data_IF_811737766994
#
_entry.id   IF_811737766994
#
_cell.length_a   1.000
_cell.length_b   1.000
_cell.length_c   1.000
_cell.angle_alpha   90.00
_cell.angle_beta   90.00
_cell.angle_gamma   90.00
#
_symmetry.space_group_name_H-M   'P 1'
#
loop_
_entity.id
_entity.type
_entity.pdbx_description
1 polymer ?
#
# COMPACT_ATOMS: atom_id res chain seq x y z
N UNK A 1 -6.10 -24.53 -17.01
CA UNK A 1 -5.17 -24.63 -15.90
C UNK A 1 -3.75 -23.13 -16.31
N UNK A 2 -3.51 -23.33 -18.17
CA UNK A 2 -1.93 -22.15 -17.73
C UNK A 2 -2.65 -21.33 -17.53
N UNK A 3 -3.97 -20.79 -18.27
CA UNK A 3 -4.45 -19.28 -18.59
C UNK A 3 -4.66 -19.19 -16.94
N UNK A 4 -4.76 -19.80 -16.33
CA UNK A 4 -5.28 -19.14 -14.87
C UNK A 4 -4.05 -19.41 -14.22
N UNK A 5 -2.98 -19.86 -13.98
CA UNK A 5 -1.74 -19.72 -13.51
C UNK A 5 -1.29 -18.42 -14.08
N UNK A 6 -1.35 -18.19 -15.17
CA UNK A 6 -0.95 -17.43 -15.98
C UNK A 6 -1.13 -15.58 -15.65
N UNK A 7 -2.40 -15.55 -15.28
CA UNK A 7 -3.55 -14.66 -15.00
C UNK A 7 -3.08 -13.83 -13.67
N UNK A 8 -3.11 -15.03 -12.77
CA UNK A 8 -3.01 -14.78 -11.43
C UNK A 8 -1.73 -14.05 -11.16
N UNK A 9 -0.26 -14.85 -12.08
CA UNK A 9 1.08 -14.07 -11.25
C UNK A 9 0.77 -13.06 -12.16
N UNK A 10 0.58 -12.24 -13.19
CA UNK A 10 0.06 -10.89 -13.96
C UNK A 10 -0.50 -9.88 -12.92
N UNK A 11 -1.83 -10.16 -12.17
CA UNK A 11 -2.24 -9.58 -11.20
C UNK A 11 -1.77 -9.10 -10.37
N UNK A 12 -0.94 -10.65 -9.54
CA UNK A 12 -0.14 -10.22 -7.82
C UNK A 12 0.64 -9.13 -8.15
N UNK A 13 1.56 -9.48 -9.77
CA UNK A 13 2.88 -8.03 -10.18
C UNK A 13 2.40 -7.38 -9.81
N UNK A 14 1.33 -6.67 -10.70
CA UNK A 14 0.82 -5.32 -11.41
C UNK A 14 -0.01 -5.03 -9.84
N UNK A 15 -0.50 -5.78 -9.01
CA UNK A 15 -0.97 -5.38 -7.73
C UNK A 15 0.53 -4.76 -6.75
N UNK A 16 1.36 -5.59 -6.89
CA UNK A 16 2.50 -5.06 -6.21
C UNK A 16 3.51 -4.03 -6.62
N UNK A 17 3.46 -3.82 -7.83
CA UNK A 17 3.90 -2.77 -8.22
C UNK A 17 3.05 -0.99 -8.17
N UNK A 18 1.89 -1.63 -8.29
CA UNK A 18 1.02 -0.27 -7.63
C UNK A 18 1.14 -0.16 -6.57
N UNK A 19 1.42 -0.94 -5.76
CA UNK A 19 1.49 -0.53 -3.95
C UNK A 19 2.49 -0.17 -4.00
N UNK A 20 3.91 -0.51 -4.91
CA UNK A 20 4.96 -0.05 -4.43
C UNK A 20 5.16 1.59 -5.05
N UNK A 21 4.44 2.22 -5.47
CA UNK A 21 4.43 3.22 -5.98
C UNK A 21 3.35 4.33 -5.10
N UNK A 22 2.63 3.97 -4.10
CA UNK A 22 1.49 4.23 -3.02
C UNK A 22 2.17 4.56 -1.44
N UNK A 23 3.13 3.24 -1.66
CA UNK A 23 3.42 2.99 -0.58
C UNK A 23 4.55 4.24 0.06
N UNK A 24 5.48 5.02 -0.67
CA UNK A 24 6.15 5.71 -0.37
C UNK A 24 5.41 6.95 0.31
N UNK A 25 3.94 7.71 -0.50
CA UNK A 25 2.86 8.40 -0.39
C UNK A 25 2.30 7.90 1.24
N UNK A 26 1.71 6.37 1.43
CA UNK A 26 1.68 6.19 2.88
C UNK A 26 2.46 6.46 3.66
N UNK A 27 3.99 6.15 3.47
CA UNK A 27 5.23 6.19 4.47
C UNK A 27 5.34 7.63 5.13
N UNK A 28 5.02 8.18 3.58
CA UNK A 28 5.50 9.55 3.64
C UNK A 28 7.00 9.95 3.65
N UNK A 29 7.49 8.77 3.40
CA UNK A 29 8.89 9.17 2.57
C UNK A 29 9.38 7.42 2.03
N UNK A 30 10.69 7.07 2.56
CA UNK A 30 11.58 5.64 1.99
C UNK A 30 11.44 4.90 3.40
N UNK A 31 11.95 5.97 4.26
CA UNK A 31 11.99 4.97 5.57
C UNK A 31 11.53 5.41 6.42
N UNK A 32 10.74 5.00 7.69
CA UNK A 32 10.31 5.87 8.85
C UNK A 32 11.03 5.56 10.14
N UNK A 33 11.27 6.17 10.90
CA UNK A 33 11.70 5.47 12.36
C UNK A 33 10.74 6.40 13.53
N UNK A 34 10.54 6.05 14.45
CA UNK A 34 9.42 6.38 15.37
C UNK A 34 9.53 6.18 16.51
N UNK A 35 9.36 6.75 17.89
CA UNK A 35 9.45 6.80 19.15
C UNK A 35 8.25 7.27 19.73
N UNK A 36 8.16 6.27 21.05
CA UNK A 36 6.66 6.90 21.65
C UNK A 36 7.91 7.60 23.20
N UNK A 37 6.31 8.55 23.58
CA UNK A 37 6.90 8.88 25.22
C UNK A 37 8.11 10.40 24.81
N UNK A 38 9.31 10.21 23.98
CA UNK A 38 10.40 10.63 24.00
C UNK A 38 10.70 10.53 22.52
N UNK A 39 11.51 11.30 22.60
CA UNK A 39 12.14 11.87 20.90
C UNK A 39 13.22 10.89 20.90
N UNK A 40 13.69 10.74 19.53
CA UNK A 40 14.98 9.47 19.55
C UNK A 40 15.89 10.18 19.49
N UNK A 41 17.35 10.34 19.74
CA UNK A 41 18.53 10.61 20.23
C UNK A 41 19.20 11.76 18.80
N UNK A 42 19.62 12.97 19.21
CA UNK A 42 20.12 13.50 18.03
C UNK A 42 20.86 12.59 17.03
N UNK A 43 21.44 11.92 17.75
CA UNK A 43 22.76 11.21 16.78
C UNK A 43 22.04 10.43 15.68
N UNK A 44 21.30 9.57 15.99
CA UNK A 44 20.00 8.64 15.27
C UNK A 44 19.13 9.61 14.05
N UNK A 45 18.82 10.69 14.18
CA UNK A 45 18.48 12.02 13.32
C UNK A 45 19.31 12.39 12.72
N UNK A 46 20.88 12.65 12.50
CA UNK A 46 21.89 12.95 11.93
C UNK A 46 22.10 12.21 11.20
N UNK A 47 22.41 10.79 11.69
CA UNK A 47 22.99 9.34 10.98
C UNK A 47 21.61 9.44 9.23
N UNK A 48 20.56 9.67 9.88
CA UNK A 48 19.29 9.56 8.52
C UNK A 48 19.36 10.52 7.69
N UNK A 49 19.89 12.21 8.54
CA UNK A 49 20.31 13.13 7.31
C UNK A 49 21.32 13.11 6.89
N UNK A 50 22.61 12.36 6.84
CA UNK A 50 23.66 11.61 6.03
C UNK A 50 22.95 11.37 4.86
N UNK A 51 21.70 10.66 4.76
CA UNK A 51 21.36 9.74 3.39
C UNK A 51 20.19 10.09 2.68
N UNK A 52 19.92 11.72 3.55
CA UNK A 52 18.52 12.38 2.40
C UNK A 52 17.95 13.43 3.59
N UNK A 53 16.69 13.62 2.76
CA UNK A 53 15.92 14.83 3.91
C UNK A 53 15.06 14.10 4.82
N UNK A 54 14.68 14.76 5.60
CA UNK A 54 14.47 13.87 7.07
C UNK A 54 13.41 15.08 7.67
N UNK A 55 12.05 14.78 7.79
CA UNK A 55 10.88 15.65 8.23
C UNK A 55 11.14 14.97 9.58
N UNK A 56 10.52 15.99 10.38
CA UNK A 56 9.98 15.41 11.81
C UNK A 56 7.84 15.63 11.85
N UNK A 57 7.48 14.81 12.31
CA UNK A 57 6.04 14.80 12.87
C UNK A 57 5.73 14.23 14.35
N UNK A 58 4.92 14.80 14.84
CA UNK A 58 4.55 14.59 16.51
C UNK A 58 3.47 14.69 16.66
N UNK A 59 3.06 13.25 16.46
CA UNK A 59 1.05 13.03 17.04
C UNK A 59 1.29 12.90 18.45
N UNK A 60 0.35 13.27 18.87
CA UNK A 60 -0.88 13.61 20.18
C UNK A 60 -2.10 13.12 19.66
N UNK A 61 -2.79 12.68 21.20
CA UNK A 61 -4.61 13.43 21.28
C UNK A 61 -4.12 14.68 22.13
N UNK A 62 -5.30 15.86 21.84
CA UNK A 62 -5.24 16.94 22.47
C UNK A 62 -6.56 16.84 22.79
N UNK A 63 -7.10 17.97 23.72
CA UNK A 63 -8.37 18.51 24.06
C UNK A 63 -8.23 20.22 23.05
N UNK A 64 -9.62 20.14 22.16
CA UNK A 64 -9.60 21.14 21.29
C UNK A 64 -10.81 21.80 22.08
N UNK A 65 -10.48 23.05 22.14
CA UNK A 65 -12.23 23.64 23.38
C UNK A 65 -12.59 25.13 23.05
N UNK A 66 -13.46 25.76 22.95
CA UNK A 66 -14.37 26.14 22.46
C UNK A 66 -14.88 27.24 23.66
N UNK A 67 -15.54 27.97 23.75
CA UNK A 67 -16.26 28.80 24.73
C UNK A 67 -17.65 27.74 25.36
N UNK A 68 -18.01 26.69 24.54
CA UNK A 68 -19.37 26.28 24.41
C UNK A 68 -19.00 24.95 24.54
N UNK A 69 -18.06 24.60 23.77
CA UNK A 69 -17.89 23.11 23.52
C UNK A 69 -16.15 22.48 23.48
N UNK A 70 -15.81 21.36 23.73
CA UNK A 70 -14.86 20.35 24.01
C UNK A 70 -14.94 19.13 23.10
N UNK A 71 -13.67 19.16 22.11
CA UNK A 71 -13.52 17.84 21.71
C UNK A 71 -12.05 17.45 21.57
N UNK A 72 -11.78 16.38 21.66
CA UNK A 72 -11.06 15.34 21.75
C UNK A 72 -10.73 15.33 19.80
N UNK A 73 -9.11 15.80 19.67
CA UNK A 73 -8.74 15.83 18.12
C UNK A 73 -7.50 15.04 18.21
N UNK A 74 -7.14 14.78 17.29
CA UNK A 74 -5.90 14.07 16.68
C UNK A 74 -5.02 15.04 16.54
N UNK A 75 -4.12 15.22 17.74
CA UNK A 75 -3.14 17.18 16.74
C UNK A 75 -1.82 16.22 15.94
N UNK A 76 -1.25 16.57 14.81
CA UNK A 76 -0.37 16.34 14.13
C UNK A 76 0.47 17.78 13.84
N UNK A 77 1.84 17.80 14.59
CA UNK A 77 2.69 18.89 14.63
C UNK A 77 3.75 18.67 13.51
N UNK A 78 3.64 19.18 12.42
CA UNK A 78 4.71 19.33 11.90
C UNK A 78 5.56 19.90 11.21
N UNK A 79 6.96 19.71 11.27
CA UNK A 79 8.10 20.60 10.42
C UNK A 79 7.85 21.47 8.92
N UNK A 80 9.05 22.32 8.52
CA UNK A 80 8.74 23.11 7.71
C UNK A 80 8.81 22.38 6.09
N UNK A 81 9.75 21.25 6.63
CA UNK A 81 9.61 20.16 5.08
C UNK A 81 8.68 19.08 5.18
N UNK A 82 7.60 19.10 5.46
CA UNK A 82 6.39 18.11 5.87
C UNK A 82 5.55 19.12 4.99
N UNK A 83 4.89 17.89 4.33
CA UNK A 83 5.25 16.45 3.65
C UNK A 83 5.73 16.44 3.00
N UNK A 84 7.16 15.51 2.40
CA UNK A 84 8.18 14.79 1.91
C UNK A 84 7.78 14.40 1.05
N UNK A 85 6.45 13.82 0.71
CA UNK A 85 6.02 13.13 -0.21
C UNK A 85 4.59 13.47 -0.54
N UNK A 86 3.85 13.81 -1.49
CA UNK A 86 3.14 14.06 -1.93
C UNK A 86 2.24 15.69 -1.43
N UNK A 87 0.90 16.20 -1.54
CA UNK A 87 0.61 17.31 -1.30
C UNK A 87 -0.83 17.19 -0.10
N UNK A 88 -0.11 18.23 0.72
CA UNK A 88 -2.04 18.54 1.67
C UNK A 88 -2.37 19.59 0.67
N UNK A 89 -4.02 18.98 0.72
CA UNK A 89 -4.82 19.86 0.37
C UNK A 89 -5.54 21.08 1.27
N UNK A 90 -5.57 21.89 1.45
CA UNK A 90 -5.77 22.86 2.65
C UNK A 90 -7.08 24.01 1.64
N UNK A 91 -8.31 24.44 2.34
CA UNK A 91 -9.42 25.67 1.88
C UNK A 91 -9.44 26.22 3.05
N UNK A 92 -8.96 27.74 2.27
CA UNK A 92 -8.50 28.23 0.93
C UNK A 92 -6.75 27.88 0.62
N UNK A 93 -6.61 27.75 -0.22
CA UNK A 93 -5.11 27.62 -0.36
C UNK A 93 -4.30 28.64 -0.57
N UNK A 94 -4.05 28.52 0.57
CA UNK A 94 -3.17 29.94 1.17
C UNK A 94 -1.43 29.70 1.53
N UNK A 95 -0.84 28.32 1.33
CA UNK A 95 0.34 27.41 1.54
C UNK A 95 0.31 26.93 2.59
N UNK A 96 0.81 26.21 2.85
CA UNK A 96 0.98 25.63 4.18
C UNK A 96 1.83 26.26 5.16
N UNK A 97 2.98 26.60 4.81
CA UNK A 97 3.51 27.28 5.98
C UNK A 97 2.93 28.92 6.19
N UNK A 98 2.28 29.57 5.67
CA UNK A 98 1.53 30.63 6.21
C UNK A 98 0.02 30.59 6.51
N UNK A 99 -0.49 29.24 6.30
CA UNK A 99 -1.62 28.56 7.12
C UNK A 99 -1.15 27.85 8.31
N UNK A 100 0.12 27.97 9.21
CA UNK A 100 0.32 27.51 9.99
C UNK A 100 1.18 28.70 10.76
N UNK A 101 1.28 29.87 9.81
CA UNK A 101 2.72 30.60 10.87
C UNK A 101 1.21 31.15 12.10
N UNK A 102 2.27 31.87 13.19
CA UNK A 102 1.64 32.74 14.14
C UNK A 102 0.60 32.07 15.24
N UNK A 103 0.47 30.91 15.61
CA UNK A 103 -0.07 29.87 15.77
C UNK A 103 -1.46 29.55 15.87
N UNK A 104 -1.72 29.65 14.41
CA UNK A 104 -2.56 29.30 13.70
C UNK A 104 -2.52 27.63 13.33
N UNK A 105 -3.83 27.12 13.22
CA UNK A 105 -4.22 25.61 13.07
C UNK A 105 -5.13 25.50 11.55
N UNK A 106 -5.02 24.82 10.95
CA UNK A 106 -5.37 23.85 9.49
C UNK A 106 -6.37 22.56 10.18
N UNK A 107 -7.59 22.35 10.48
CA UNK A 107 -8.49 21.80 11.24
C UNK A 107 -9.85 20.62 10.43
N UNK A 108 -9.88 20.06 10.30
CA UNK A 108 -10.53 18.89 9.44
C UNK A 108 -12.41 19.13 9.47
N UNK A 109 -12.53 19.35 8.26
CA UNK A 109 -13.76 20.47 8.12
C UNK A 109 -15.01 19.46 9.02
N UNK A 110 -15.16 18.36 9.23
CA UNK A 110 -16.03 17.78 10.35
C UNK A 110 -15.74 18.33 11.83
N UNK A 111 -14.98 18.55 11.99
CA UNK A 111 -13.92 19.31 13.61
C UNK A 111 -14.96 20.45 13.21
N UNK A 112 -14.72 21.58 12.24
CA UNK A 112 -15.09 22.66 12.50
C UNK A 112 -16.93 22.60 12.37
N UNK A 113 -17.21 22.03 11.37
CA UNK A 113 -18.71 21.68 11.83
C UNK A 113 -19.33 21.38 13.05
N UNK A 114 -18.56 20.52 13.75
CA UNK A 114 -19.23 20.08 14.86
C UNK A 114 -19.34 20.98 15.60
N UNK A 115 -18.14 22.04 15.86
CA UNK A 115 -17.67 22.44 16.92
C UNK A 115 -18.12 23.90 16.95
N UNK A 116 -19.18 24.20 15.17
CA UNK A 116 -19.61 25.74 14.68
C UNK A 116 -18.21 26.93 14.43
N UNK A 117 -17.07 25.91 14.10
CA UNK A 117 -16.01 26.81 13.75
C UNK A 117 -16.14 27.42 12.71
N UNK A 118 -15.53 27.87 11.79
CA UNK A 118 -15.15 28.70 10.38
C UNK A 118 -13.58 29.19 10.49
N UNK A 119 -12.93 29.11 9.47
CA UNK A 119 -11.65 29.50 9.36
C UNK A 119 -11.92 31.53 9.56
N UNK A 120 -11.07 31.76 10.35
CA UNK A 120 -10.73 32.93 11.30
C UNK A 120 -11.08 32.91 12.57
N UNK A 121 -11.71 32.19 13.01
CA UNK A 121 -12.44 31.61 14.39
C UNK A 121 -10.90 31.44 14.92
N UNK A 122 -11.44 31.43 16.32
CA UNK A 122 -10.19 31.31 17.74
C UNK A 122 -10.95 30.24 18.35
N UNK A 123 -10.03 29.06 18.65
CA UNK A 123 -10.10 28.18 20.13
C UNK A 123 -8.66 27.67 20.83
N UNK A 124 -9.45 27.38 21.99
CA UNK A 124 -8.21 26.84 23.06
C UNK A 124 -7.13 25.81 22.33
N UNK A 125 -5.97 25.19 22.61
CA UNK A 125 -5.20 24.38 22.48
C UNK A 125 -4.39 24.00 23.56
N UNK A 126 -4.83 23.32 24.54
CA UNK A 126 -3.80 23.28 25.69
C UNK A 126 -3.72 25.02 26.99
N UNK A 127 -2.80 25.27 26.64
CA UNK A 127 -2.23 26.41 27.33
C UNK A 127 -2.53 28.19 26.19
N UNK A 128 -2.91 27.91 25.08
CA UNK A 128 -2.68 28.28 23.73
C UNK A 128 -3.97 29.01 23.38
N UNK A 129 -4.08 29.72 22.82
CA UNK A 129 -5.43 30.48 21.83
C UNK A 129 -4.87 30.50 20.37
N UNK A 130 -5.34 29.75 19.71
CA UNK A 130 -5.25 29.40 18.69
C UNK A 130 -6.00 29.55 17.41
N UNK A 131 -5.77 30.13 16.35
CA UNK A 131 -6.93 30.62 15.24
C UNK A 131 -6.83 29.70 14.12
N UNK A 132 -7.72 29.39 13.74
CA UNK A 132 -8.31 28.25 12.88
C UNK A 132 -8.14 29.29 11.29
N UNK A 133 -6.96 28.62 10.48
CA UNK A 133 -6.73 29.57 9.16
C UNK A 133 -7.15 28.62 8.23
N UNK A 134 -7.08 27.60 8.02
CA UNK A 134 -7.89 26.90 6.76
C UNK A 134 -8.68 25.28 7.34
N UNK A 135 -9.19 24.54 5.89
CA UNK A 135 -9.85 23.45 6.68
C UNK A 135 -8.84 22.20 5.37
N UNK A 136 -8.09 21.28 6.48
CA UNK A 136 -7.95 19.96 5.87
C UNK A 136 -8.85 18.81 4.76
N UNK A 137 -8.56 19.42 3.95
CA UNK A 137 -9.64 18.47 2.55
C UNK A 137 -8.68 17.34 2.38
N UNK A 138 -6.87 17.06 2.57
CA UNK A 138 -6.47 16.21 2.23
C UNK A 138 -5.20 16.08 2.56
N UNK A 139 -4.72 14.69 3.33
CA UNK A 139 -3.52 14.56 3.97
C UNK A 139 -2.84 13.59 3.21
N UNK A 140 -1.83 13.71 2.54
CA UNK A 140 -1.08 12.09 2.05
C UNK A 140 -0.73 11.17 2.34
N UNK A 141 -0.07 11.17 3.94
CA UNK A 141 0.59 10.52 4.84
C UNK A 141 -0.74 9.88 5.94
N UNK A 142 -2.05 10.18 5.64
CA UNK A 142 -2.93 9.87 6.37
C UNK A 142 -2.79 8.11 6.20
N UNK A 143 -2.53 7.07 7.38
CA UNK A 143 -3.10 6.26 7.25
C UNK A 143 -3.66 5.25 7.36
N UNK A 144 -4.56 4.50 6.28
CA UNK A 144 -6.16 4.33 6.41
C UNK A 144 -5.90 3.33 7.53
N UNK A 145 -5.78 3.81 8.47
CA UNK A 145 -6.59 2.95 9.99
C UNK A 145 -7.89 2.68 10.30
N UNK A 146 -8.47 1.64 10.32
CA UNK A 146 -9.72 1.56 10.60
C UNK A 146 -10.20 2.41 12.05
N UNK A 147 -9.38 2.76 12.78
CA UNK A 147 -9.41 3.64 13.98
C UNK A 147 -8.97 4.76 13.71
N UNK A 148 -9.84 5.81 13.04
CA UNK A 148 -9.48 7.17 13.89
C UNK A 148 -9.87 7.61 15.01
N UNK A 149 -9.16 7.65 15.56
CA UNK A 149 -8.83 8.65 16.98
C UNK A 149 -9.98 9.45 17.49
N UNK A 150 -9.99 10.04 16.06
CA UNK A 150 -11.04 11.64 16.16
C UNK A 150 -10.47 12.93 14.91
N UNK A 151 -11.20 13.44 14.65
CA UNK A 151 -10.76 14.52 13.56
C UNK A 151 -9.54 15.39 13.71
N UNK A 152 -8.71 15.43 12.88
CA UNK A 152 -7.09 15.49 12.71
C UNK A 152 -7.40 17.40 12.66
N UNK A 153 -6.90 17.81 13.78
CA UNK A 153 -5.87 19.53 13.83
C UNK A 153 -4.22 18.83 13.15
N UNK A 154 -3.97 20.01 12.18
CA UNK A 154 -2.58 19.99 12.26
C UNK A 154 -2.22 21.23 12.52
N UNK A 155 -0.70 21.73 13.19
CA UNK A 155 -0.09 22.50 13.62
C UNK A 155 1.43 22.69 13.66
N UNK A 156 2.19 23.88 13.71
CA UNK A 156 3.84 23.79 13.64
C UNK A 156 4.44 23.63 14.76
N UNK A 157 5.43 22.96 14.67
CA UNK A 157 6.19 22.25 16.00
C UNK A 157 6.24 23.44 16.54
N UNK A 158 6.28 24.73 16.67
CA UNK A 158 6.82 25.91 16.89
C UNK A 158 4.86 25.80 18.30
N UNK A 159 4.18 26.03 17.50
CA UNK A 159 2.87 25.98 18.02
C UNK A 159 2.71 24.92 19.11
N UNK A 160 3.31 23.87 18.61
CA UNK A 160 2.83 22.87 19.49
C UNK A 160 3.76 22.89 20.73
N UNK A 161 5.03 23.54 20.94
CA UNK A 161 5.42 23.80 22.22
C UNK A 161 5.05 25.08 22.97
N UNK A 162 4.48 25.89 22.33
CA UNK A 162 3.56 26.72 23.24
C UNK A 162 2.18 26.65 23.62
N UNK A 163 2.00 25.10 23.28
CA UNK A 163 0.72 24.91 24.21
C UNK A 163 0.31 24.50 25.37
N UNK A 164 1.90 24.29 25.55
CA UNK A 164 2.03 23.29 26.61
C UNK A 164 1.66 22.21 27.17
N UNK A 165 1.47 20.83 25.66
CA UNK A 165 0.77 19.74 25.86
C UNK A 165 1.95 18.55 25.62
N UNK A 166 3.17 19.12 25.45
CA UNK A 166 4.46 18.25 25.65
C UNK A 166 4.88 18.15 27.50
N UNK A 167 4.58 17.21 27.99
CA UNK A 167 4.78 17.36 29.45
C UNK A 167 5.23 15.92 29.76
N UNK A 168 5.92 15.13 30.05
CA UNK A 168 6.29 14.07 30.64
C UNK A 168 4.86 12.95 31.39
N UNK A 169 5.32 11.96 30.59
CA UNK A 169 4.56 10.84 30.62
C UNK A 169 3.04 11.12 29.55
N UNK A 170 3.15 12.17 28.60
CA UNK A 170 2.12 12.69 27.50
C UNK A 170 2.35 10.92 26.57
N UNK A 171 0.95 10.83 26.34
CA UNK A 171 1.20 9.79 24.47
C UNK A 171 1.60 10.44 23.65
N UNK A 172 3.41 10.36 23.68
CA UNK A 172 3.32 11.50 21.96
C UNK A 172 3.74 10.73 21.32
N UNK A 173 3.90 10.41 19.82
CA UNK A 173 4.30 9.30 18.83
C UNK A 173 5.42 10.73 18.09
N UNK A 174 6.83 10.18 18.27
CA UNK A 174 7.79 11.44 17.34
C UNK A 174 7.88 10.34 16.21
N UNK A 175 7.53 11.11 14.91
CA UNK A 175 7.84 9.97 13.52
C UNK A 175 8.73 10.93 13.06
N UNK A 176 10.03 10.29 12.24
CA UNK A 176 10.52 11.05 11.28
C UNK A 176 10.52 10.05 10.23
N UNK A 177 10.49 10.54 8.91
CA UNK A 177 10.30 10.44 7.83
C UNK A 177 11.99 10.66 6.85
N UNK A 178 12.12 9.56 6.27
CA UNK A 178 13.37 10.17 5.48
C UNK A 178 13.09 9.76 3.70
N UNK A 179 13.53 10.66 3.08
CA UNK A 179 13.48 10.34 1.77
C UNK A 179 14.95 10.82 1.39
N UNK A 180 15.45 9.24 0.86
CA UNK A 180 16.67 9.10 0.45
C UNK A 180 17.38 10.10 -0.92
N UNK A 181 18.67 10.52 -1.03
CA UNK A 181 19.10 10.89 -2.27
C UNK A 181 19.03 9.79 -3.27
N UNK A 182 19.48 9.12 -2.60
CA UNK A 182 19.67 8.08 -3.89
C UNK A 182 19.04 6.23 -3.55
N UNK A 183 18.44 5.74 -4.07
CA UNK A 183 17.72 4.48 -4.10
C UNK A 183 18.70 3.79 -3.60
N UNK A 184 19.57 3.19 -4.55
CA UNK A 184 20.83 2.99 -3.95
C UNK A 184 21.46 2.61 -2.63
N UNK A 185 21.31 2.96 -1.84
CA UNK A 185 21.77 3.44 -0.69
C UNK A 185 20.94 2.97 0.57
N UNK A 186 19.53 2.57 0.62
CA UNK A 186 18.39 2.24 0.78
C UNK A 186 19.06 1.36 2.34
N UNK A 187 19.53 0.49 1.78
CA UNK A 187 20.10 -1.28 2.59
C UNK A 187 21.04 -0.19 3.16
N UNK A 188 21.49 0.06 3.23
CA UNK A 188 22.95 1.04 4.24
C UNK A 188 22.19 1.63 4.94
N UNK A 189 21.39 2.49 4.13
CA UNK A 189 20.36 3.56 5.76
C UNK A 189 19.84 2.69 6.79
N UNK A 190 19.17 1.76 6.22
CA UNK A 190 18.27 0.73 7.12
C UNK A 190 19.19 0.49 7.58
N UNK A 191 20.69 -0.87 7.71
CA UNK A 191 21.22 -1.01 8.16
C UNK A 191 21.91 -0.21 9.00
N UNK A 192 22.53 1.02 8.86
CA UNK A 192 22.75 1.51 9.73
C UNK A 192 21.87 2.53 11.57
N UNK A 193 20.70 2.57 10.38
CA UNK A 193 19.25 2.81 11.01
C UNK A 193 19.09 1.98 12.24
N UNK A 194 19.30 0.93 12.01
CA UNK A 194 18.84 -0.41 12.84
C UNK A 194 19.82 -0.54 13.75
N UNK A 195 20.84 -0.63 13.40
CA UNK A 195 22.12 -0.72 14.03
C UNK A 195 22.18 0.77 15.27
N UNK A 196 21.96 1.44 15.12
CA UNK A 196 21.97 3.04 16.11
C UNK A 196 20.88 2.98 16.72
N UNK A 197 19.65 1.53 16.29
CA UNK A 197 18.48 1.87 17.29
C UNK A 197 17.99 0.50 17.83
N UNK A 198 19.30 -0.22 17.90
CA UNK A 198 18.90 -1.52 17.91
C UNK A 198 18.66 -1.95 19.93
N UNK A 199 19.47 -0.65 20.51
CA UNK A 199 19.37 -0.82 21.97
C UNK A 199 18.29 0.29 22.29
N UNK A 200 17.36 0.84 22.14
CA UNK A 200 16.56 1.80 22.12
C UNK A 200 15.30 1.21 21.60
N UNK A 201 14.07 1.89 21.88
CA UNK A 201 12.20 2.09 21.73
C UNK A 201 12.32 2.42 20.34
N UNK A 202 13.22 2.95 19.72
CA UNK A 202 12.72 3.52 18.36
C UNK A 202 12.65 2.29 17.39
N UNK A 203 11.18 2.38 16.44
CA UNK A 203 10.61 1.30 15.58
C UNK A 203 11.12 2.13 14.13
N UNK A 204 12.44 1.46 13.35
CA UNK A 204 12.41 1.31 12.02
C UNK A 204 11.21 0.75 11.38
N UNK A 205 11.10 1.51 10.31
CA UNK A 205 10.20 0.84 9.02
C UNK A 205 10.73 1.27 7.83
N UNK A 206 10.08 0.22 6.88
CA UNK A 206 10.84 0.08 5.45
C UNK A 206 9.38 0.37 4.99
N UNK A 207 9.36 1.06 3.37
CA UNK A 207 8.38 1.06 2.84
C UNK A 207 7.69 -0.60 2.50
N UNK A 208 8.77 -1.60 2.44
CA UNK A 208 7.99 -2.98 2.92
C UNK A 208 6.65 -2.99 3.95
N UNK A 209 6.96 -2.30 4.93
CA UNK A 209 6.36 -2.24 6.31
C UNK A 209 5.22 -1.24 6.22
N UNK A 210 5.41 -0.60 5.19
CA UNK A 210 4.17 0.68 4.97
C UNK A 210 2.81 0.16 4.88
N UNK A 211 2.38 -1.32 4.74
CA UNK A 211 0.86 -1.69 4.86
C UNK A 211 1.22 -3.37 5.75
N UNK A 212 1.74 -2.93 6.93
CA UNK A 212 1.43 -4.34 7.86
C UNK A 212 0.24 -4.86 7.89
N UNK A 213 0.37 -6.04 7.14
CA UNK A 213 -0.75 -7.26 7.03
C UNK A 213 -1.20 -7.69 5.37
N UNK A 214 -0.55 -6.44 4.84
CA UNK A 214 -1.15 -6.62 3.18
C UNK A 214 -0.37 -7.72 2.69
N UNK A 215 0.96 -7.71 2.84
CA UNK A 215 1.90 -8.40 2.67
C UNK A 215 1.50 -9.97 3.19
N UNK A 216 0.84 -10.19 4.02
CA UNK A 216 0.35 -11.67 4.74
C UNK A 216 -0.58 -11.35 4.21
N UNK A 217 -2.05 -10.66 3.43
CA UNK A 217 -2.60 -10.85 2.78
C UNK A 217 -2.50 -11.69 1.03
N UNK A 218 -1.50 -11.04 0.40
CA UNK A 218 -1.00 -10.90 -0.38
C UNK A 218 -0.42 -12.58 -0.73
N UNK A 219 0.43 -13.28 0.62
CA UNK A 219 0.99 -13.93 0.30
C UNK A 219 0.17 -15.36 0.53
N UNK A 220 -1.17 -14.90 1.60
CA UNK A 220 -2.42 -15.89 1.80
C UNK A 220 -3.03 -16.22 0.31
N UNK A 221 -3.34 -14.75 -0.43
CA UNK A 221 -4.34 -14.92 -1.67
C UNK A 221 -3.47 -15.89 -2.59
N UNK A 222 -2.11 -15.49 -2.64
CA UNK A 222 -1.09 -15.74 -3.62
C UNK A 222 -0.56 -17.53 -3.23
N UNK A 223 -1.08 -18.12 -1.97
CA UNK A 223 -1.33 -19.70 -1.95
C UNK A 223 -2.48 -20.31 -2.29
N UNK A 224 -3.20 -19.48 -1.72
CA UNK A 224 -4.90 -19.93 -2.38
C UNK A 224 -5.00 -20.07 -3.93
N UNK A 225 -4.38 -19.14 -4.52
CA UNK A 225 -4.39 -18.89 -6.01
C UNK A 225 -3.86 -20.10 -6.39
N UNK A 226 -2.74 -20.54 -5.99
CA UNK A 226 -1.48 -21.58 -6.54
C UNK A 226 -2.34 -23.20 -5.98
N UNK A 227 -3.23 -23.18 -4.77
CA UNK A 227 -3.89 -24.46 -5.05
C UNK A 227 -5.19 -24.58 -6.09
N UNK A 228 -5.64 -23.34 -6.19
CA UNK A 228 -6.80 -23.16 -6.72
C UNK A 228 -6.30 -23.47 -8.67
N UNK A 229 -5.16 -23.34 -8.71
CA UNK A 229 -4.80 -23.48 -10.20
C UNK A 229 -3.92 -24.41 -10.48
N UNK A 230 -3.93 -24.99 -9.06
CA UNK A 230 -3.05 -26.93 -8.77
C UNK A 230 -4.36 -27.52 -9.55
N UNK A 231 -5.22 -27.53 -8.52
CA UNK A 231 -6.73 -27.98 -8.89
C UNK A 231 -7.57 -28.16 -10.29
N UNK A 232 -7.42 -26.98 -10.68
CA UNK A 232 -7.79 -26.75 -12.27
C UNK A 232 -6.79 -27.37 -12.99
N UNK A 233 -5.27 -27.61 -12.64
CA UNK A 233 -4.55 -28.44 -13.51
C UNK A 233 -4.99 -29.96 -13.41
N UNK A 234 -5.34 -29.79 -12.00
CA UNK A 234 -5.92 -31.52 -12.24
C UNK A 234 -6.81 -31.98 -13.14
N UNK A 235 -8.00 -31.46 -12.76
CA UNK A 235 -8.82 -31.52 -12.76
C UNK A 235 -9.20 -31.12 -14.67
N UNK A 236 -8.64 -30.53 -15.40
CA UNK A 236 -8.15 -30.22 -16.78
C UNK A 236 -7.38 -31.42 -17.11
N UNK A 237 -6.28 -31.78 -16.21
CA UNK A 237 -5.28 -33.00 -16.68
C UNK A 237 -6.43 -34.91 -17.17
N UNK A 238 -7.24 -34.64 -15.59
CA UNK A 238 -8.19 -35.87 -16.34
C UNK A 238 -8.72 -36.08 -17.28
N UNK A 239 -9.36 -34.63 -17.45
CA UNK A 239 -10.46 -34.24 -18.94
C UNK A 239 -9.43 -34.56 -19.87
N UNK A 240 -8.68 -34.10 -20.33
CA UNK A 240 -7.49 -34.11 -21.29
C UNK A 240 -7.24 -35.83 -21.37
N UNK A 241 -7.13 -36.61 -20.52
CA UNK A 241 -6.61 -37.70 -20.39
C UNK A 241 -8.24 -38.80 -20.73
N UNK A 242 -9.77 -38.18 -20.34
CA UNK A 242 -10.88 -39.09 -20.63
C UNK A 242 -11.05 -38.68 -22.41
N UNK A 243 -10.65 -37.56 -22.73
CA UNK A 243 -10.52 -37.15 -24.12
C UNK A 243 -9.92 -38.29 -24.83
N UNK A 244 -8.68 -38.22 -25.19
CA UNK A 244 -7.64 -38.73 -25.66
C UNK A 244 -8.21 -40.07 -25.26
N UNK A 245 -8.05 -40.72 -24.62
CA UNK A 245 -9.09 -41.99 -23.89
C UNK A 245 -10.32 -42.57 -25.10
N UNK A 246 -11.06 -41.49 -24.87
CA UNK A 246 -11.98 -41.71 -26.01
C UNK A 246 -11.72 -41.37 -27.82
N UNK A 247 -10.92 -40.78 -27.90
CA UNK A 247 -10.76 -40.62 -28.94
C UNK A 247 -9.82 -41.49 -29.69
N UNK A 248 -9.35 -42.04 -28.72
CA UNK A 248 -8.49 -43.26 -29.10
C UNK A 248 -9.28 -44.65 -29.40
N UNK A 249 -10.69 -44.94 -28.15
CA UNK A 249 -11.26 -45.63 -28.58
C UNK A 249 -12.11 -45.83 -29.93
N UNK A 250 -12.30 -44.50 -30.35
CA UNK A 250 -13.26 -44.56 -31.40
C UNK A 250 -12.12 -44.57 -33.06
N UNK A 251 -10.84 -44.85 -33.00
CA UNK A 251 -9.98 -45.43 -34.05
C UNK A 251 -9.14 -46.56 -33.79
N UNK A 252 -9.64 -47.43 -32.95
CA UNK A 252 -9.61 -48.89 -32.64
C UNK A 252 -9.71 -49.42 -34.22
N UNK A 253 -10.65 -49.58 -35.01
CA UNK A 253 -11.09 -49.80 -36.20
C UNK A 253 -9.74 -49.53 -37.37
N UNK A 254 -9.91 -48.73 -37.32
CA UNK A 254 -8.58 -48.17 -37.89
C UNK A 254 -7.25 -48.29 -37.66
N UNK A 255 -6.96 -48.92 -36.74
CA UNK A 255 -5.29 -49.11 -35.75
C UNK A 255 -5.48 -50.46 -36.28
N UNK A 256 -6.77 -51.40 -36.16
CA UNK A 256 -6.56 -53.31 -36.20
C UNK A 256 -6.42 -52.94 -38.13
N UNK A 257 -6.87 -51.75 -39.15
CA UNK A 257 -6.51 -52.71 -39.97
C UNK A 257 -5.25 -51.90 -40.70
N UNK A 258 -4.90 -51.02 -40.24
CA UNK A 258 -3.29 -50.69 -40.84
C UNK A 258 -2.52 -51.58 -39.77
N UNK A 259 -2.70 -52.41 -38.50
CA UNK A 259 -1.93 -53.48 -38.03
C UNK A 259 -2.15 -55.04 -39.21
N UNK A 260 -3.30 -55.22 -39.92
CA UNK A 260 -3.69 -56.39 -40.50
C UNK A 260 -2.66 -56.10 -42.01
N UNK A 261 -2.48 -54.73 -42.09
CA UNK A 261 -1.77 -54.36 -43.44
C UNK A 261 -0.17 -54.45 -43.14
N UNK A 262 0.25 -54.87 -42.00
CA UNK A 262 1.87 -55.26 -41.41
C UNK A 262 2.21 -53.54 -41.20
N UNK A 263 1.54 -52.47 -40.94
CA UNK A 263 2.44 -51.59 -40.06
C UNK A 263 2.68 -51.76 -38.63
N UNK A 264 3.67 -51.18 -38.38
CA UNK A 264 4.49 -51.66 -37.13
C UNK A 264 4.24 -51.03 -36.24
N UNK A 265 3.62 -51.91 -34.77
CA UNK A 265 3.05 -50.59 -33.63
C UNK A 265 4.00 -49.64 -33.26
N UNK A 266 5.43 -49.33 -33.35
CA UNK A 266 5.72 -48.05 -33.15
C UNK A 266 5.61 -47.13 -33.90
N UNK A 267 5.35 -47.26 -35.21
CA UNK A 267 5.12 -46.07 -36.34
C UNK A 267 3.69 -45.86 -36.15
N UNK A 268 2.72 -46.54 -35.98
CA UNK A 268 1.20 -46.38 -35.49
C UNK A 268 1.49 -45.12 -33.62
N UNK A 269 2.20 -46.05 -32.91
CA UNK A 269 2.20 -44.93 -31.67
C UNK A 269 2.55 -43.66 -32.08
N UNK A 270 3.54 -43.42 -32.37
CA UNK A 270 4.34 -42.24 -32.96
C UNK A 270 3.46 -41.69 -33.54
N UNK A 271 2.71 -41.79 -34.65
CA UNK A 271 1.76 -40.86 -35.24
C UNK A 271 0.45 -40.52 -34.58
N UNK A 272 0.07 -41.43 -33.54
CA UNK A 272 -1.34 -40.62 -32.98
C UNK A 272 -0.35 -39.70 -31.77
N UNK A 273 0.63 -39.88 -31.34
CA UNK A 273 1.35 -39.38 -29.99
C UNK A 273 1.56 -37.67 -30.64
N UNK A 274 1.93 -38.07 -31.70
CA UNK A 274 2.47 -36.61 -32.58
C UNK A 274 1.42 -35.89 -33.09
N UNK A 275 0.06 -36.68 -32.88
CA UNK A 275 -1.50 -35.62 -33.48
C UNK A 275 -2.13 -35.10 -32.22
N UNK A 276 -1.61 -35.98 -30.79
CA UNK A 276 -2.07 -35.55 -29.31
C UNK A 276 -0.94 -34.39 -29.08
N UNK A 277 0.13 -34.62 -29.55
CA UNK A 277 0.70 -33.40 -29.00
C UNK A 277 0.32 -31.97 -29.82
N UNK A 278 0.74 -32.20 -30.90
CA UNK A 278 -0.06 -31.15 -32.02
C UNK A 278 -1.04 -30.37 -31.42
N UNK A 279 -2.57 -31.21 -31.02
CA UNK A 279 -3.68 -30.29 -30.24
C UNK A 279 -3.25 -30.09 -29.24
N UNK A 280 -2.48 -30.72 -28.12
CA UNK A 280 -2.12 -30.36 -27.09
C UNK A 280 -1.29 -29.19 -26.70
N UNK A 281 0.07 -28.52 -28.04
CA UNK A 281 0.23 -27.35 -28.57
C UNK A 281 -0.26 -26.12 -28.79
N UNK A 282 -1.40 -26.57 -29.45
CA UNK A 282 -2.54 -25.68 -30.10
C UNK A 282 -2.79 -25.23 -28.65
N UNK A 283 -3.75 -26.13 -27.49
CA UNK A 283 -4.14 -25.68 -26.86
C UNK A 283 -3.39 -24.97 -25.19
N UNK A 284 -2.28 -25.63 -25.55
CA UNK A 284 -1.09 -24.21 -24.73
C UNK A 284 -1.21 -23.12 -25.55
N UNK A 285 -0.71 -22.65 -26.53
CA UNK A 285 -0.83 -21.57 -27.04
C UNK A 285 -1.88 -20.44 -26.86
N UNK A 286 -2.94 -20.98 -26.76
CA UNK A 286 -4.43 -20.04 -26.87
C UNK A 286 -4.35 -20.72 -25.44
N UNK A 287 -3.76 -20.95 -24.56
CA UNK A 287 -4.11 -20.91 -23.29
C UNK A 287 -3.42 -19.60 -23.13
N UNK A 288 -1.91 -19.74 -23.24
CA UNK A 288 -0.92 -18.37 -22.96
C UNK A 288 -1.36 -16.95 -24.00
N UNK A 289 -2.28 -17.23 -24.80
CA UNK A 289 -2.92 -15.89 -25.45
C UNK A 289 -3.94 -15.53 -24.64
N UNK A 290 -4.52 -15.81 -24.22
CA UNK A 290 -5.94 -15.74 -23.18
C UNK A 290 -5.16 -15.19 -21.33
N UNK A 291 -4.19 -15.86 -21.49
CA UNK A 291 -3.31 -15.19 -20.08
C UNK A 291 -2.76 -14.03 -19.82
N UNK A 292 -2.44 -13.76 -21.09
CA UNK A 292 -1.49 -12.65 -21.69
C UNK A 292 -2.59 -11.32 -22.00
N UNK A 293 -3.79 -11.40 -22.63
CA UNK A 293 -4.98 -10.79 -22.63
C UNK A 293 -5.77 -10.20 -21.67
N UNK A 294 -6.15 -10.88 -20.65
CA UNK A 294 -7.30 -10.89 -19.65
C UNK A 294 -6.55 -10.12 -18.38
N UNK A 295 -5.65 -10.15 -18.02
CA UNK A 295 -4.59 -8.32 -17.37
C UNK A 295 -5.23 -6.88 -18.44
N UNK A 296 -4.95 -7.17 -19.35
CA UNK A 296 -5.12 -5.72 -20.38
C UNK A 296 -6.44 -5.36 -20.13
N UNK A 297 -7.44 -6.38 -20.66
CA UNK A 297 -8.93 -6.36 -20.21
C UNK A 297 -9.57 -5.88 -18.47
N UNK A 298 -8.88 -6.67 -17.89
CA UNK A 298 -8.68 -6.29 -16.20
C UNK A 298 -8.66 -5.00 -15.88
N UNK A 299 -7.52 -4.11 -16.57
CA UNK A 299 -6.85 -2.65 -16.46
C UNK A 299 -7.64 -1.97 -17.10
N UNK A 300 -8.33 -2.12 -18.01
CA UNK A 300 -9.17 -1.28 -18.96
C UNK A 300 -10.44 -0.95 -18.01
N UNK A 301 -11.11 -2.36 -17.94
CA UNK A 301 -12.69 -2.29 -17.28
C UNK A 301 -12.59 -1.72 -15.68
N UNK A 302 -11.38 -1.52 -14.77
CA UNK A 302 -11.24 -1.62 -13.26
C UNK A 302 -11.64 0.25 -13.21
N UNK A 303 -11.40 1.53 -14.57
CA UNK A 303 -11.54 2.66 -13.80
C UNK A 303 -13.29 2.78 -14.21
N UNK A 304 -14.07 2.34 -15.16
CA UNK A 304 -15.58 1.77 -15.35
C UNK A 304 -16.42 1.41 -14.11
N UNK A 305 -15.65 0.84 -13.18
CA UNK A 305 -16.13 -0.09 -11.79
C UNK A 305 -16.11 1.50 -10.83
N UNK A 306 -15.03 1.72 -10.90
CA UNK A 306 -14.65 2.93 -9.69
C UNK A 306 -15.63 4.03 -9.80
N UNK A 307 -16.06 4.43 -10.88
CA UNK A 307 -17.46 5.56 -11.23
C UNK A 307 -18.82 5.08 -11.05
N UNK A 308 -18.98 4.01 -10.87
CA UNK A 308 -20.23 3.75 -10.87
C UNK A 308 -20.93 3.58 -9.06
N UNK A 309 -19.35 4.01 -8.33
CA UNK A 309 -19.42 3.99 -7.11
C UNK A 309 -20.00 4.90 -6.17
N UNK A 310 -20.18 5.93 -6.90
CA UNK A 310 -20.14 7.40 -6.52
C UNK A 310 -20.78 8.19 -6.84
N UNK A 311 -22.65 7.82 -7.20
CA UNK A 311 -23.52 8.58 -7.39
C UNK A 311 -24.89 8.23 -6.67
#
# INVERSE_FOLDING_TARGET
GVAAIGTVGSVAESMRSGIGDNARILLGGDIEFSSLHTPPDDSIVDIARNYGAVSQVVQMRAMLQTATARKLVELKAVDSQWPLVGKSIISPDIGLTDALADNAVIADPSLLRSLGLAPGDSARLGDLDIRVSAELLSEPDRSISFVSFGPRVLISQATLQATGLQQPGSFITYRYRLILNNETDRQAALTSLRDATSDTHVRVRDLADAAPGFDRFINQAEVFLVLVGLTALLIGGLGVAGAVRAWLASRIDIIATLKCVGAPARLIFRIYLLQVMCIAGIGVSAGVVVAAIAPLFAIRFWPVMSLCHWI
#
